data_IF_986585895891
#
_entry.id   IF_986585895891
#
_cell.length_a   1.000
_cell.length_b   1.000
_cell.length_c   1.000
_cell.angle_alpha   90.00
_cell.angle_beta   90.00
_cell.angle_gamma   90.00
#
_symmetry.space_group_name_H-M   'P 1'
#
loop_
_entity.id
_entity.type
_entity.pdbx_description
1 polymer ?
#
# COMPACT_ATOMS: atom_id res chain seq x y z
N UNK A 1 -32.16 34.85 -60.74
CA UNK A 1 -30.79 35.35 -60.36
C UNK A 1 -30.56 35.05 -58.98
N UNK A 2 -29.34 34.71 -59.08
CA UNK A 2 -28.73 33.68 -57.59
C UNK A 2 -28.66 34.69 -56.55
N UNK A 3 -28.57 33.90 -55.50
CA UNK A 3 -27.80 33.92 -54.28
C UNK A 3 -28.45 32.95 -53.09
N UNK A 4 -27.54 31.92 -52.54
CA UNK A 4 -27.75 31.64 -51.34
C UNK A 4 -26.36 32.27 -50.24
N UNK A 5 -26.49 31.83 -49.05
CA UNK A 5 -25.35 32.08 -48.60
C UNK A 5 -26.06 30.66 -47.09
N UNK A 6 -25.25 30.45 -46.65
CA UNK A 6 -25.09 29.26 -45.54
C UNK A 6 -25.29 29.75 -44.11
N UNK A 7 -25.64 28.81 -42.99
CA UNK A 7 -26.02 29.37 -41.80
C UNK A 7 -24.92 29.35 -40.34
N UNK A 8 -24.58 29.66 -39.76
CA UNK A 8 -23.36 29.74 -38.89
C UNK A 8 -23.82 30.60 -37.26
N UNK A 9 -23.49 29.15 -36.31
CA UNK A 9 -23.69 29.43 -34.69
C UNK A 9 -24.82 30.55 -34.23
N UNK A 10 -25.74 30.30 -33.14
CA UNK A 10 -25.51 30.44 -31.97
C UNK A 10 -26.64 29.86 -31.26
N UNK A 11 -26.06 28.85 -30.22
CA UNK A 11 -26.98 28.30 -29.30
C UNK A 11 -26.52 28.22 -27.77
N UNK A 12 -26.51 29.44 -27.61
CA UNK A 12 -25.86 29.45 -25.90
C UNK A 12 -26.98 30.36 -25.39
N UNK A 13 -28.00 29.62 -24.84
CA UNK A 13 -28.73 30.35 -23.96
C UNK A 13 -29.79 29.20 -23.15
N UNK A 14 -30.14 29.10 -22.00
CA UNK A 14 -31.08 28.92 -20.83
C UNK A 14 -31.23 28.01 -20.69
N UNK A 15 -31.21 26.86 -19.52
CA UNK A 15 -32.36 26.72 -18.96
C UNK A 15 -31.76 26.59 -17.20
N UNK A 16 -31.94 27.61 -16.50
CA UNK A 16 -31.68 27.70 -14.83
C UNK A 16 -33.04 26.78 -13.97
N UNK A 17 -32.31 26.49 -12.83
CA UNK A 17 -33.47 26.50 -12.06
C UNK A 17 -35.26 25.64 -12.05
N UNK A 18 -35.44 24.93 -11.28
CA UNK A 18 -34.96 24.62 -9.76
C UNK A 18 -35.67 23.38 -9.15
N UNK A 19 -35.93 23.23 -8.24
CA UNK A 19 -36.73 22.81 -6.98
C UNK A 19 -36.80 20.83 -6.79
N UNK A 20 -36.15 20.69 -5.46
CA UNK A 20 -36.36 20.03 -4.44
C UNK A 20 -37.33 18.87 -4.35
N UNK A 21 -36.83 17.67 -4.22
CA UNK A 21 -37.30 16.83 -3.12
C UNK A 21 -36.52 16.28 -2.31
N UNK A 22 -37.01 16.20 -1.11
CA UNK A 22 -36.74 16.33 0.15
C UNK A 22 -36.37 14.41 0.95
N UNK A 23 -34.84 14.37 1.21
CA UNK A 23 -34.32 12.45 1.72
C UNK A 23 -35.64 12.58 3.37
N UNK A 24 -35.39 11.31 3.31
CA UNK A 24 -36.22 10.68 5.41
C UNK A 24 -34.94 10.86 6.32
N UNK A 25 -35.20 10.73 7.51
CA UNK A 25 -34.51 11.24 8.79
C UNK A 25 -34.30 10.21 9.15
N UNK A 26 -33.08 10.45 9.30
CA UNK A 26 -32.39 8.45 10.41
C UNK A 26 -32.69 8.99 12.10
N UNK A 27 -33.21 7.75 12.32
CA UNK A 27 -33.89 7.83 13.94
C UNK A 27 -32.52 7.73 14.74
N UNK A 28 -32.08 8.37 15.42
CA UNK A 28 -31.36 8.09 16.98
C UNK A 28 -32.33 7.27 17.67
N UNK A 29 -31.65 6.39 17.91
CA UNK A 29 -32.21 5.33 19.37
C UNK A 29 -30.51 5.31 20.50
N UNK A 30 -30.95 6.83 21.35
CA UNK A 30 -30.35 7.02 22.69
C UNK A 30 -30.55 6.48 23.76
N UNK A 31 -30.05 5.42 24.15
CA UNK A 31 -29.74 4.16 24.98
C UNK A 31 -29.17 4.32 26.55
N UNK A 32 -29.35 5.00 27.27
CA UNK A 32 -29.25 5.97 28.63
C UNK A 32 -28.26 4.37 29.24
N UNK A 33 -27.14 5.40 29.84
CA UNK A 33 -26.32 5.11 31.42
C UNK A 33 -27.03 4.27 32.00
N UNK A 34 -26.17 3.02 32.93
CA UNK A 34 -26.73 2.41 33.60
C UNK A 34 -25.16 1.65 34.51
N UNK A 35 -25.25 2.38 35.64
CA UNK A 35 -23.93 1.90 36.99
C UNK A 35 -24.38 0.46 37.71
N UNK A 36 -23.43 -0.13 37.97
CA UNK A 36 -24.25 -0.77 39.34
C UNK A 36 -23.13 -0.22 40.35
N UNK A 37 -23.74 -0.67 41.69
CA UNK A 37 -23.52 -0.51 42.90
C UNK A 37 -22.20 -1.15 43.55
N UNK A 38 -21.90 -0.76 44.91
CA UNK A 38 -20.82 -1.44 45.71
C UNK A 38 -21.15 -3.13 46.19
N UNK A 39 -20.23 -3.69 46.24
CA UNK A 39 -19.65 -4.83 46.80
C UNK A 39 -18.48 -5.17 47.30
N UNK A 40 -18.31 -4.54 49.06
CA UNK A 40 -17.08 -5.08 49.60
C UNK A 40 -17.02 -6.66 49.15
N UNK A 41 -15.53 -6.75 49.27
CA UNK A 41 -15.02 -7.79 50.72
C UNK A 41 -13.59 -7.81 49.63
N UNK A 42 -12.94 -8.61 51.14
CA UNK A 42 -11.34 -8.39 50.61
C UNK A 42 -10.66 -9.80 49.63
N UNK A 43 -9.55 -9.41 49.31
CA UNK A 43 -7.90 -10.99 49.70
C UNK A 43 -7.40 -11.36 48.16
N UNK A 44 -6.33 -11.41 47.83
CA UNK A 44 -5.15 -11.95 47.12
C UNK A 44 -5.04 -12.62 45.71
N UNK A 45 -4.20 -11.96 44.87
CA UNK A 45 -3.82 -12.40 43.81
C UNK A 45 -3.68 -13.59 42.83
N UNK A 46 -4.14 -14.23 42.31
CA UNK A 46 -3.92 -15.18 41.29
C UNK A 46 -3.38 -15.28 39.87
N UNK A 47 -2.55 -16.53 39.78
CA UNK A 47 -1.69 -15.92 38.37
C UNK A 47 -2.24 -16.49 36.97
N UNK A 48 -1.60 -15.58 35.88
CA UNK A 48 -1.43 -15.71 34.81
C UNK A 48 -1.52 -17.21 34.14
N UNK A 49 -2.30 -17.68 33.16
CA UNK A 49 -2.49 -18.75 33.11
C UNK A 49 -2.29 -18.43 31.38
N UNK A 50 -1.04 -19.33 31.12
CA UNK A 50 -0.35 -19.23 29.64
C UNK A 50 -1.12 -20.69 29.12
N UNK A 51 -1.52 -19.84 27.79
CA UNK A 51 -2.34 -21.26 26.86
C UNK A 51 -1.36 -21.62 25.69
N UNK A 52 -1.42 -23.02 25.40
CA UNK A 52 -0.80 -23.94 24.89
C UNK A 52 -0.91 -23.62 22.97
N UNK A 53 -0.14 -23.90 22.15
CA UNK A 53 -0.40 -25.40 21.05
C UNK A 53 1.30 -25.33 20.66
N UNK A 54 1.66 -26.47 20.06
CA UNK A 54 1.61 -27.55 20.24
C UNK A 54 2.51 -28.46 19.18
N UNK A 55 2.97 -29.26 19.34
CA UNK A 55 3.61 -30.88 19.11
C UNK A 55 5.27 -30.61 17.66
N UNK A 56 6.36 -31.53 18.01
CA UNK A 56 6.62 -32.35 17.42
C UNK A 56 7.56 -33.23 18.82
N UNK A 57 6.99 -34.53 18.59
CA UNK A 57 8.37 -35.15 19.32
C UNK A 57 9.00 -36.34 18.35
N UNK A 58 9.98 -36.51 18.39
CA UNK A 58 10.50 -37.79 17.91
C UNK A 58 12.06 -37.72 18.94
N UNK A 59 12.10 -39.06 19.60
CA UNK A 59 13.04 -39.85 20.50
C UNK A 59 13.86 -40.54 19.78
N UNK A 60 15.01 -41.01 19.54
CA UNK A 60 15.85 -41.59 19.49
C UNK A 60 17.12 -41.54 20.23
N UNK A 61 17.42 -42.62 21.47
CA UNK A 61 18.27 -42.98 22.25
C UNK A 61 19.30 -44.01 21.60
N UNK A 62 20.56 -43.58 21.89
CA UNK A 62 21.32 -44.98 21.49
C UNK A 62 22.80 -43.65 22.73
N UNK A 63 23.41 -44.49 23.56
CA UNK A 63 23.78 -45.79 23.47
C UNK A 63 25.18 -45.53 23.88
N UNK A 64 25.84 -45.20 25.52
CA UNK A 64 26.75 -45.58 25.87
C UNK A 64 28.12 -46.48 25.40
N UNK A 65 28.88 -46.50 24.84
CA UNK A 65 30.17 -47.51 24.65
C UNK A 65 31.15 -46.55 24.90
N UNK A 66 32.42 -47.23 26.03
CA UNK A 66 33.54 -47.15 26.35
C UNK A 66 34.42 -47.60 25.78
N UNK A 67 35.38 -46.60 25.38
CA UNK A 67 36.20 -47.77 24.28
C UNK A 67 37.49 -46.47 23.65
N UNK A 68 38.76 -45.97 24.73
CA UNK A 68 39.71 -45.45 24.05
C UNK A 68 40.21 -45.48 22.51
N UNK A 69 40.56 -43.99 22.34
CA UNK A 69 41.76 -43.50 21.46
C UNK A 69 40.53 -42.75 20.53
N UNK A 70 40.50 -41.58 20.67
CA UNK A 70 40.72 -40.24 19.88
C UNK A 70 42.18 -39.08 20.09
N UNK A 71 42.57 -39.12 18.99
CA UNK A 71 43.71 -38.37 18.99
C UNK A 71 43.71 -36.49 19.26
N UNK A 72 44.79 -36.55 20.53
CA UNK A 72 44.89 -34.96 21.23
C UNK A 72 44.76 -33.89 20.26
N UNK A 73 43.96 -33.42 19.90
CA UNK A 73 44.17 -31.73 18.73
C UNK A 73 43.37 -30.72 19.64
N UNK A 74 44.24 -30.71 20.38
CA UNK A 74 44.25 -29.20 21.75
C UNK A 74 45.84 -28.85 21.01
N UNK A 75 45.91 -28.28 19.95
CA UNK A 75 46.42 -26.99 19.91
C UNK A 75 45.61 -25.99 18.87
N UNK A 76 45.29 -24.89 19.66
CA UNK A 76 44.86 -23.76 18.94
C UNK A 76 44.92 -23.38 17.68
N UNK A 77 43.31 -23.99 17.35
CA UNK A 77 42.61 -22.65 15.98
C UNK A 77 41.42 -22.51 16.52
N UNK A 78 41.29 -21.43 17.20
CA UNK A 78 40.18 -20.39 17.30
C UNK A 78 40.55 -19.62 15.79
N UNK A 79 39.85 -20.40 14.83
CA UNK A 79 39.43 -19.82 13.95
C UNK A 79 38.97 -18.37 14.14
N UNK A 80 39.46 -17.82 14.15
CA UNK A 80 39.00 -16.13 13.91
C UNK A 80 38.52 -16.08 12.11
N UNK A 81 37.41 -15.73 12.87
CA UNK A 81 36.41 -15.41 11.15
C UNK A 81 36.53 -14.52 11.00
N UNK A 82 37.81 -14.58 9.62
CA UNK A 82 38.31 -13.59 8.55
C UNK A 82 37.04 -12.41 8.65
N UNK A 83 37.66 -11.53 9.10
CA UNK A 83 37.59 -9.74 8.21
C UNK A 83 36.83 -9.98 7.25
N UNK A 84 35.74 -10.46 7.30
CA UNK A 84 34.31 -9.87 6.35
C UNK A 84 33.94 -8.52 7.10
N UNK A 85 33.29 -7.41 6.90
CA UNK A 85 32.71 -6.52 7.58
C UNK A 85 31.33 -7.03 7.41
N UNK A 86 31.09 -7.67 8.79
CA UNK A 86 29.92 -7.86 9.65
C UNK A 86 29.04 -6.58 9.06
N UNK A 87 28.12 -6.72 8.69
CA UNK A 87 27.37 -6.18 8.06
C UNK A 87 27.06 -5.10 9.13
N UNK A 88 27.46 -3.61 8.81
CA UNK A 88 27.47 -2.95 9.64
C UNK A 88 25.89 -2.80 10.30
N UNK A 89 25.64 -2.99 11.47
CA UNK A 89 24.48 -2.66 11.87
C UNK A 89 23.82 -1.52 11.30
N UNK A 90 23.06 -0.71 10.60
CA UNK A 90 22.08 0.09 10.18
C UNK A 90 21.78 0.96 11.31
N UNK A 91 22.76 1.90 11.37
CA UNK A 91 22.61 3.05 12.27
C UNK A 91 21.57 3.50 12.14
N UNK A 92 20.07 3.19 12.64
CA UNK A 92 19.35 3.95 13.20
C UNK A 92 19.26 5.46 13.40
N UNK A 93 19.43 6.23 12.65
CA UNK A 93 19.79 7.86 13.01
C UNK A 93 18.30 7.79 13.50
N UNK A 94 18.62 8.24 15.15
CA UNK A 94 17.38 8.44 15.39
C UNK A 94 17.05 10.32 15.38
N UNK A 95 16.62 10.57 13.92
CA UNK A 95 16.33 11.72 13.79
C UNK A 95 15.02 11.91 14.85
N UNK A 96 14.75 13.48 15.13
CA UNK A 96 13.28 14.29 16.13
C UNK A 96 12.96 14.85 15.18
N UNK A 97 11.11 14.37 15.55
CA UNK A 97 10.15 14.89 14.58
C UNK A 97 10.38 16.77 14.28
N UNK A 98 10.46 16.62 12.93
CA UNK A 98 10.43 17.99 12.49
C UNK A 98 8.94 19.47 12.61
N UNK A 99 8.05 18.36 13.21
CA UNK A 99 6.32 19.03 13.43
C UNK A 99 6.50 20.25 12.22
N UNK A 100 6.43 19.82 10.92
CA UNK A 100 5.90 20.51 9.86
C UNK A 100 4.29 20.10 9.46
N UNK A 101 3.62 21.03 9.65
CA UNK A 101 2.43 20.56 9.49
C UNK A 101 1.94 20.83 7.94
N UNK A 102 2.73 20.73 6.89
CA UNK A 102 2.75 21.03 5.40
C UNK A 102 3.97 20.79 4.64
N UNK A 103 3.62 20.85 3.67
CA UNK A 103 4.25 20.29 2.35
C UNK A 103 5.61 21.99 2.53
N UNK A 104 6.49 22.17 1.92
CA UNK A 104 7.41 23.52 1.70
C UNK A 104 7.25 24.15 0.24
N UNK A 105 7.16 24.91 0.25
CA UNK A 105 7.13 25.59 -1.45
C UNK A 105 7.43 24.67 -2.53
N UNK A 106 6.77 24.55 -3.06
CA UNK A 106 6.73 23.98 -4.10
C UNK A 106 7.03 22.17 -4.28
N UNK A 107 6.82 21.81 -3.06
CA UNK A 107 7.15 20.58 -2.64
C UNK A 107 5.54 19.70 -2.20
N UNK A 108 4.73 20.31 -3.02
CA UNK A 108 3.25 19.53 -2.96
C UNK A 108 3.11 18.25 -3.96
N UNK A 109 2.30 17.49 -3.68
CA UNK A 109 2.10 16.27 -4.56
C UNK A 109 1.20 16.81 -6.12
N UNK A 110 2.45 16.50 -6.92
CA UNK A 110 1.65 17.19 -8.25
C UNK A 110 1.39 15.04 -9.34
N UNK A 111 -0.01 15.83 -9.26
CA UNK A 111 -0.58 14.45 -9.50
C UNK A 111 -0.52 14.21 -10.88
N UNK A 112 -0.18 15.12 -11.38
CA UNK A 112 -0.28 15.21 -13.15
C UNK A 112 1.22 15.03 -14.02
N UNK A 113 2.68 14.99 -13.23
CA UNK A 113 3.61 14.98 -13.51
C UNK A 113 3.84 12.98 -12.59
N UNK A 114 3.35 12.86 -11.47
CA UNK A 114 3.13 11.57 -11.17
C UNK A 114 2.34 10.34 -12.57
N UNK A 115 1.46 10.69 -12.26
CA UNK A 115 0.05 9.93 -14.00
C UNK A 115 0.89 9.86 -15.22
N UNK A 116 2.01 11.52 -15.55
CA UNK A 116 3.07 10.80 -16.82
C UNK A 116 3.92 9.69 -16.42
N UNK A 117 4.10 9.82 -15.29
CA UNK A 117 5.29 8.65 -15.04
C UNK A 117 4.52 6.79 -14.34
N UNK A 118 3.51 7.54 -14.59
CA UNK A 118 2.92 5.63 -14.60
C UNK A 118 2.43 5.06 -15.74
N UNK A 119 1.94 6.13 -17.13
CA UNK A 119 1.35 6.02 -17.65
C UNK A 119 2.72 5.28 -18.81
N UNK A 120 3.75 6.12 -18.42
CA UNK A 120 4.83 5.52 -19.31
C UNK A 120 5.70 4.06 -18.84
N UNK A 121 5.61 4.21 -17.65
CA UNK A 121 6.11 3.24 -16.99
C UNK A 121 5.13 1.74 -17.34
N UNK A 122 3.60 1.76 -17.37
CA UNK A 122 2.67 0.75 -17.83
C UNK A 122 3.32 1.00 -19.10
N UNK A 123 3.11 1.58 -20.26
CA UNK A 123 3.40 1.50 -21.57
C UNK A 123 4.71 0.33 -22.27
N UNK A 124 5.64 0.96 -21.20
CA UNK A 124 7.06 0.18 -21.21
C UNK A 124 6.90 -1.13 -20.58
N UNK A 125 6.32 -1.54 -19.69
CA UNK A 125 6.39 -2.93 -19.23
C UNK A 125 5.20 -3.38 -19.96
N UNK A 126 3.96 -3.14 -19.91
CA UNK A 126 2.96 -3.94 -20.47
C UNK A 126 3.03 -4.20 -22.27
N UNK A 127 3.30 -2.86 -22.98
CA UNK A 127 3.57 -2.60 -24.59
C UNK A 127 3.52 -4.04 -24.80
N UNK A 128 4.79 -5.10 -24.95
CA UNK A 128 5.06 -6.45 -25.62
C UNK A 128 4.31 -7.77 -24.53
N UNK A 129 3.98 -7.46 -23.53
CA UNK A 129 3.37 -8.46 -22.55
C UNK A 129 2.14 -9.10 -22.72
N UNK A 130 1.57 -10.20 -22.80
CA UNK A 130 0.55 -10.97 -23.26
C UNK A 130 -0.24 -11.60 -21.59
N UNK A 131 -1.59 -11.51 -21.59
CA UNK A 131 -1.91 -12.30 -20.72
C UNK A 131 -1.64 -13.54 -20.07
N UNK A 132 -0.93 -13.48 -19.20
CA UNK A 132 -0.99 -14.89 -18.37
C UNK A 132 -1.60 -15.52 -17.22
N UNK A 133 -2.77 -16.17 -16.76
CA UNK A 133 -3.66 -16.52 -16.12
C UNK A 133 -2.74 -17.09 -14.29
N UNK A 134 -1.49 -17.74 -14.76
CA UNK A 134 -0.51 -18.10 -13.53
C UNK A 134 0.51 -17.18 -13.56
N UNK A 135 0.74 -16.22 -14.93
CA UNK A 135 1.85 -14.98 -13.96
C UNK A 135 1.22 -14.03 -13.94
N UNK A 136 -0.37 -14.00 -13.72
CA UNK A 136 -0.97 -12.71 -13.71
C UNK A 136 -0.18 -11.88 -12.25
N UNK A 137 -0.41 -12.04 -11.01
CA UNK A 137 -0.73 -12.59 -9.65
C UNK A 137 1.27 -11.67 -9.16
N UNK A 138 2.24 -12.37 -9.48
CA UNK A 138 3.80 -11.91 -9.60
C UNK A 138 3.67 -10.79 -10.61
N UNK A 139 3.11 -10.61 -11.66
CA UNK A 139 3.51 -9.60 -12.23
C UNK A 139 2.94 -8.37 -12.25
N UNK A 140 1.37 -8.22 -11.63
CA UNK A 140 1.10 -7.23 -10.46
C UNK A 140 1.66 -6.94 -9.67
N UNK A 141 2.16 -8.21 -8.65
CA UNK A 141 3.22 -7.28 -7.59
C UNK A 141 4.39 -6.38 -7.97
N UNK A 142 5.18 -6.96 -8.69
CA UNK A 142 6.19 -6.71 -9.30
C UNK A 142 5.84 -5.13 -9.97
N UNK A 143 4.83 -5.29 -10.88
CA UNK A 143 4.24 -3.71 -11.51
C UNK A 143 3.99 -3.04 -10.36
N UNK A 144 3.61 -3.38 -8.88
CA UNK A 144 3.26 -2.39 -8.35
C UNK A 144 4.97 -1.66 -7.72
N UNK A 145 5.50 -2.35 -7.15
CA UNK A 145 7.04 -2.83 -6.74
C UNK A 145 7.49 -1.24 -7.84
N UNK A 146 7.78 -1.93 -9.07
CA UNK A 146 7.84 -0.97 -9.74
C UNK A 146 7.32 0.61 -9.81
N UNK A 147 6.54 0.82 -10.19
CA UNK A 147 5.16 1.93 -9.95
C UNK A 147 5.58 2.79 -9.19
N UNK A 148 5.96 1.65 -7.47
CA UNK A 148 6.01 2.43 -6.52
C UNK A 148 7.26 3.22 -6.41
N UNK A 149 8.02 2.58 -7.00
CA UNK A 149 9.68 3.31 -7.10
C UNK A 149 9.65 4.49 -7.98
N UNK A 150 9.32 4.17 -9.39
CA UNK A 150 9.46 5.07 -10.28
C UNK A 150 8.47 6.58 -9.49
N UNK A 151 7.28 6.23 -8.51
CA UNK A 151 6.68 7.38 -7.91
C UNK A 151 7.84 7.88 -7.32
N UNK A 152 8.56 7.08 -6.02
CA UNK A 152 8.98 7.47 -5.24
C UNK A 152 10.21 8.75 -5.40
N UNK A 153 10.54 8.66 -6.99
CA UNK A 153 11.52 9.65 -7.76
C UNK A 153 11.02 10.81 -8.29
N UNK A 154 9.73 11.24 -8.30
CA UNK A 154 9.34 12.43 -8.57
C UNK A 154 8.28 13.08 -7.46
N UNK A 155 8.08 12.12 -6.44
CA UNK A 155 7.02 12.76 -5.53
C UNK A 155 8.10 13.55 -4.45
N UNK A 156 7.66 14.73 -3.68
CA UNK A 156 8.48 14.87 -2.88
C UNK A 156 8.92 14.42 -1.99
N UNK A 157 9.75 14.84 -1.04
CA UNK A 157 10.06 13.87 0.17
C UNK A 157 8.88 14.11 1.45
N UNK A 158 8.62 13.34 2.34
CA UNK A 158 7.74 13.62 3.40
C UNK A 158 6.17 12.87 2.82
N UNK A 159 6.32 12.25 1.61
CA UNK A 159 4.83 11.66 1.52
C UNK A 159 4.69 10.35 1.42
N UNK A 160 4.09 9.66 2.32
CA UNK A 160 3.57 8.30 2.45
C UNK A 160 3.17 7.88 0.67
N UNK A 161 3.67 6.57 0.44
CA UNK A 161 2.93 6.57 -0.77
C UNK A 161 2.44 4.76 -1.01
N UNK A 162 1.10 5.02 -1.43
CA UNK A 162 -0.04 3.55 -1.57
C UNK A 162 -0.31 3.47 -2.94
N UNK A 163 0.91 2.36 -3.46
CA UNK A 163 0.69 2.31 -5.06
C UNK A 163 -0.62 0.87 -4.75
N UNK A 164 -1.55 0.87 -5.84
CA UNK A 164 -2.74 0.33 -6.19
C UNK A 164 -2.81 -0.83 -7.06
N UNK A 165 -2.18 -1.90 -8.00
CA UNK A 165 -2.71 -1.81 -9.10
C UNK A 165 -3.09 -3.04 -9.53
N UNK A 166 -4.46 -2.85 -10.55
CA UNK A 166 -5.68 -3.85 -10.96
C UNK A 166 -4.78 -4.26 -12.14
N UNK A 167 -4.63 -5.65 -12.68
CA UNK A 167 -3.79 -6.69 -13.61
C UNK A 167 -5.54 -6.98 -14.06
N UNK A 168 -5.99 -7.76 -15.71
CA UNK A 168 -6.78 -8.34 -15.87
C UNK A 168 -6.66 -8.52 -17.19
N UNK A 169 -7.49 -9.74 -17.75
CA UNK A 169 -7.83 -10.15 -19.57
C UNK A 169 -8.35 -8.58 -19.81
N UNK A 170 -7.88 -8.73 -21.18
CA UNK A 170 -8.71 -7.87 -22.18
C UNK A 170 -9.82 -8.96 -22.78
N UNK A 171 -10.88 -8.47 -22.87
CA UNK A 171 -11.82 -9.26 -23.56
C UNK A 171 -13.06 -8.68 -23.49
N UNK A 172 -14.67 -9.10 -23.68
CA UNK A 172 -15.55 -8.79 -23.41
C UNK A 172 -16.34 -8.54 -22.30
N UNK A 173 -15.91 -7.53 -20.96
CA UNK A 173 -16.08 -7.14 -19.81
C UNK A 173 -16.07 -6.03 -19.75
N UNK A 174 -17.03 -5.31 -18.31
CA UNK A 174 -16.78 -3.83 -18.17
C UNK A 174 -16.09 -4.27 -17.09
N UNK A 175 -15.32 -3.00 -17.02
CA UNK A 175 -14.72 -3.10 -15.24
C UNK A 175 -14.74 -1.38 -14.90
N UNK A 176 -15.34 -0.92 -14.04
CA UNK A 176 -14.86 0.24 -13.19
C UNK A 176 -14.03 0.04 -12.00
N UNK A 177 -13.32 0.75 -11.55
CA UNK A 177 -12.25 1.12 -10.05
C UNK A 177 -12.68 2.10 -10.06
N UNK A 178 -13.12 2.22 -8.62
CA UNK A 178 -13.32 3.71 -8.07
C UNK A 178 -12.60 3.16 -6.36
N UNK A 179 -12.32 4.65 -5.71
CA UNK A 179 -11.77 5.04 -4.22
C UNK A 179 -12.47 5.68 -3.91
N UNK A 180 -12.35 5.96 -2.23
CA UNK A 180 -12.86 6.81 -1.68
C UNK A 180 -12.12 6.84 -0.44
N UNK A 181 -11.61 8.02 -0.39
CA UNK A 181 -10.36 8.63 1.01
C UNK A 181 -11.08 9.53 1.66
N UNK A 182 -10.61 9.73 3.10
CA UNK A 182 -10.57 10.50 4.24
C UNK A 182 -9.36 11.28 4.23
N UNK A 183 -8.83 11.84 3.66
CA UNK A 183 -7.44 13.02 3.54
C UNK A 183 -7.99 14.33 3.90
N UNK A 184 -6.82 15.27 4.15
CA UNK A 184 -6.78 16.47 3.42
C UNK A 184 -6.34 16.83 2.38
N UNK A 185 -7.56 18.04 1.97
CA UNK A 185 -7.81 17.78 0.32
C UNK A 185 -6.66 19.10 0.14
N UNK A 186 -6.12 19.48 1.01
CA UNK A 186 -4.87 20.56 0.84
C UNK A 186 -3.41 20.01 0.41
N UNK A 187 -3.29 19.03 0.85
CA UNK A 187 -1.66 18.40 1.36
C UNK A 187 -2.29 16.77 0.61
N UNK A 188 -2.80 16.29 0.41
CA UNK A 188 -2.83 15.15 0.18
C UNK A 188 -3.74 14.67 -1.17
N UNK A 189 -3.30 13.92 -1.75
CA UNK A 189 -3.88 13.25 -3.67
C UNK A 189 -3.89 11.97 -3.95
N UNK A 190 -3.89 12.00 -5.17
CA UNK A 190 -3.55 10.48 -5.88
C UNK A 190 -3.10 10.82 -7.26
N UNK A 191 -2.89 9.97 -8.10
CA UNK A 191 -2.62 9.76 -9.85
C UNK A 191 -2.94 8.48 -9.81
N UNK A 192 -3.99 8.08 -11.21
CA UNK A 192 -4.14 6.96 -11.77
C UNK A 192 -4.16 7.13 -13.45
N UNK A 193 -3.33 5.84 -13.68
CA UNK A 193 -3.03 5.49 -15.20
C UNK A 193 -3.38 4.39 -15.52
N UNK A 194 -3.95 4.43 -16.48
CA UNK A 194 -4.70 2.95 -17.61
C UNK A 194 -3.62 2.59 -18.56
N UNK A 195 -3.68 1.50 -18.92
CA UNK A 195 -2.88 0.71 -19.89
C UNK A 195 -4.21 -0.22 -20.75
N UNK A 196 -4.12 -0.68 -21.57
CA UNK A 196 -4.95 -1.49 -22.56
C UNK A 196 -3.71 -2.02 -23.86
N UNK A 197 -3.99 -3.31 -23.62
CA UNK A 197 -3.51 -4.41 -24.99
C UNK A 197 -4.71 -4.82 -26.12
N UNK A 198 -4.39 -5.48 -26.54
CA UNK A 198 -5.31 -6.57 -27.02
C UNK A 198 -5.16 -7.58 -26.52
N UNK A 199 -4.65 -8.25 -25.14
CA UNK A 199 -4.60 -9.19 -24.08
C UNK A 199 -5.11 -9.08 -23.05
N UNK A 200 -4.65 -7.99 -22.46
CA UNK A 200 -4.97 -7.18 -20.76
C UNK A 200 -5.05 -6.07 -20.89
N UNK A 201 -5.19 -5.80 -19.54
CA UNK A 201 -5.86 -4.39 -19.42
C UNK A 201 -4.70 -3.96 -17.93
N UNK A 202 -4.36 -2.69 -17.63
CA UNK A 202 -3.51 -2.25 -16.17
C UNK A 202 -4.42 -1.09 -15.79
N UNK A 203 -4.64 -0.91 -14.30
CA UNK A 203 -5.36 0.28 -13.99
C UNK A 203 -4.22 0.64 -12.33
N UNK A 204 -3.67 1.26 -12.80
CA UNK A 204 -2.77 1.96 -11.29
C UNK A 204 -2.94 3.19 -10.93
N UNK A 205 -3.04 2.99 -9.49
CA UNK A 205 -3.37 4.04 -8.78
C UNK A 205 -2.12 4.32 -7.60
N UNK A 206 -2.20 5.24 -7.87
CA UNK A 206 -0.78 5.76 -6.53
C UNK A 206 -1.37 7.19 -5.70
N UNK A 207 -1.49 6.56 -4.49
CA UNK A 207 -2.23 8.08 -3.40
C UNK A 207 -0.43 8.49 -2.76
N UNK A 208 -0.82 9.57 -2.57
CA UNK A 208 0.39 10.29 -1.72
C UNK A 208 -0.48 10.71 -1.13
N UNK A 209 -0.07 10.57 0.39
CA UNK A 209 -0.67 11.09 2.07
C UNK A 209 0.57 11.46 2.37
N UNK A 210 0.06 13.22 2.78
CA UNK A 210 1.46 14.18 3.77
C UNK A 210 1.66 13.30 5.24
N UNK A 211 2.73 13.35 4.93
CA UNK A 211 3.32 12.82 6.75
C UNK A 211 3.90 13.93 7.38
N UNK A 212 3.50 14.85 7.97
CA UNK A 212 3.32 15.76 9.41
C UNK A 212 4.39 15.22 10.43
#
# INVERSE_FOLDING_TARGET
MAEQPLPGTSLLAQVLAADNTEAPPLRSTRRGSQTPARGTEDGKPHPLLSRRNSILSRRSSFGMVAGSRRPSWMLHRRVSFTGLPIFQPILKTRLENTYRMGPDKGCKFDAEQVQRVLEGTLACALGTAAYNPQGSAPLAQSLTELLQNQAKEVVPPRYKLVCHVVLGQQGQQSLVVGSRGLWDPETDSFASATFSNASLFAVATVYGVYFE
#
